data_IF_906866216018
#
_entry.id   IF_906866216018
#
_cell.length_a   1.000
_cell.length_b   1.000
_cell.length_c   1.000
_cell.angle_alpha   90.00
_cell.angle_beta   90.00
_cell.angle_gamma   90.00
#
_symmetry.space_group_name_H-M   'P 1'
#
loop_
_entity.id
_entity.type
_entity.pdbx_description
1 polymer ?
#
# COMPACT_ATOMS: atom_id res chain seq x y z
N UNK A 1 -14.75 13.35 16.69
CA UNK A 1 -13.72 14.37 16.14
C UNK A 1 -12.42 13.68 16.29
N UNK A 2 -11.59 12.60 15.24
CA UNK A 2 -10.87 12.05 15.16
C UNK A 2 -9.54 12.99 15.49
N UNK A 3 -8.45 12.12 16.24
CA UNK A 3 -7.84 13.21 16.67
C UNK A 3 -5.82 13.58 15.79
N UNK A 4 -5.98 14.49 14.80
CA UNK A 4 -5.45 14.85 14.42
C UNK A 4 -3.87 14.69 14.45
N UNK A 5 -2.82 13.83 13.93
CA UNK A 5 -1.31 13.82 14.25
C UNK A 5 -1.26 12.14 14.75
N UNK A 6 -0.12 11.52 14.28
CA UNK A 6 -0.01 10.04 14.95
C UNK A 6 0.21 9.82 16.22
N UNK A 7 0.10 8.47 16.48
CA UNK A 7 0.26 8.19 17.83
C UNK A 7 0.63 6.47 17.36
N UNK A 8 0.53 6.04 18.43
CA UNK A 8 1.19 4.68 19.00
C UNK A 8 0.59 3.91 19.88
N UNK A 9 0.60 2.68 19.63
CA UNK A 9 0.29 1.59 21.32
C UNK A 9 1.23 1.55 21.85
N UNK A 10 0.67 1.14 23.32
CA UNK A 10 1.81 0.69 24.82
C UNK A 10 2.74 -0.09 24.19
N UNK A 11 2.56 -0.91 23.08
CA UNK A 11 3.16 -1.81 22.82
C UNK A 11 4.15 -1.57 22.14
N UNK A 12 4.59 -0.46 21.39
CA UNK A 12 5.82 0.50 20.81
C UNK A 12 6.80 0.80 22.19
N UNK A 13 6.76 1.05 23.68
CA UNK A 13 7.62 0.92 24.70
C UNK A 13 7.90 -0.46 24.80
N UNK A 14 8.00 -1.45 25.02
CA UNK A 14 8.89 -2.36 24.71
C UNK A 14 9.60 -2.78 23.26
N UNK A 15 10.86 -3.19 23.18
CA UNK A 15 11.88 -3.43 22.21
C UNK A 15 11.59 -4.88 22.34
N UNK A 16 11.26 -5.14 21.01
CA UNK A 16 11.10 -6.71 20.90
C UNK A 16 12.41 -7.05 19.50
N UNK A 17 13.42 -8.03 20.06
CA UNK A 17 14.22 -8.60 18.66
C UNK A 17 12.93 -8.98 17.64
N UNK A 18 13.78 -8.77 16.24
CA UNK A 18 13.61 -9.19 14.80
C UNK A 18 13.46 -10.68 14.84
N UNK A 19 12.96 -11.03 13.99
CA UNK A 19 12.76 -12.95 14.20
C UNK A 19 13.22 -13.19 12.66
N UNK A 20 13.98 -14.39 12.66
CA UNK A 20 14.35 -14.76 11.14
C UNK A 20 14.40 -15.91 11.24
N UNK A 21 13.95 -16.15 9.86
CA UNK A 21 14.42 -18.09 9.46
C UNK A 21 15.30 -17.71 8.01
N UNK A 22 16.05 -19.13 8.36
CA UNK A 22 17.13 -19.90 7.69
C UNK A 22 16.25 -20.32 6.03
N UNK A 23 16.21 -19.96 4.53
CA UNK A 23 15.61 -20.78 3.61
C UNK A 23 17.24 -20.80 2.79
N UNK A 24 17.49 -21.98 1.97
CA UNK A 24 18.44 -22.21 1.09
C UNK A 24 19.82 -21.32 1.13
N UNK A 25 20.25 -21.22 2.38
CA UNK A 25 21.66 -20.33 3.07
C UNK A 25 21.38 -19.32 3.10
N UNK A 26 20.28 -18.53 3.48
CA UNK A 26 19.56 -16.96 3.45
C UNK A 26 18.97 -16.70 4.16
N UNK A 27 19.32 -15.89 5.42
CA UNK A 27 18.30 -15.70 6.53
C UNK A 27 17.24 -14.30 6.20
N UNK A 28 16.33 -14.75 6.73
CA UNK A 28 15.38 -13.42 6.30
C UNK A 28 14.62 -13.26 7.39
N UNK A 29 14.43 -11.83 7.55
CA UNK A 29 13.44 -11.53 8.53
C UNK A 29 12.36 -12.01 8.09
N UNK A 30 11.27 -12.68 9.38
CA UNK A 30 9.90 -12.29 9.64
C UNK A 30 9.04 -11.95 10.59
N UNK A 31 7.80 -11.94 10.19
CA UNK A 31 7.13 -11.00 11.08
C UNK A 31 6.37 -12.22 12.20
N UNK A 32 6.57 -11.43 13.48
CA UNK A 32 5.96 -12.82 14.38
C UNK A 32 4.68 -13.15 14.20
N UNK A 33 4.08 -13.89 14.63
CA UNK A 33 2.53 -14.62 14.62
C UNK A 33 1.63 -13.39 15.21
N UNK A 34 1.82 -12.98 16.38
CA UNK A 34 0.98 -12.34 16.79
C UNK A 34 0.97 -10.96 16.07
N UNK A 35 1.97 -10.43 15.71
CA UNK A 35 2.09 -8.90 14.71
C UNK A 35 0.74 -9.59 13.60
N UNK A 36 1.37 -10.28 13.23
CA UNK A 36 0.42 -11.07 11.63
C UNK A 36 -0.82 -10.62 11.56
N UNK A 37 -1.66 -11.41 13.22
CA UNK A 37 -2.91 -11.45 13.43
C UNK A 37 -3.12 -10.11 13.37
N UNK A 38 -2.75 -9.61 14.43
CA UNK A 38 -3.33 -8.16 14.66
C UNK A 38 -2.98 -7.02 13.38
N UNK A 39 -2.65 -7.43 12.45
CA UNK A 39 -2.07 -6.55 11.09
C UNK A 39 -3.03 -7.29 9.84
N UNK A 40 -3.21 -8.39 10.11
CA UNK A 40 -4.83 -9.07 9.15
C UNK A 40 -5.98 -8.68 9.60
N UNK A 41 -6.19 -8.56 11.18
CA UNK A 41 -7.33 -8.44 11.27
C UNK A 41 -8.09 -6.69 11.15
N UNK A 42 -6.59 -5.53 11.22
CA UNK A 42 -6.79 -4.17 11.64
C UNK A 42 -6.65 -4.23 9.98
N UNK A 43 -5.72 -4.50 9.01
CA UNK A 43 -6.21 -4.34 7.39
C UNK A 43 -7.64 -4.79 7.17
N UNK A 44 -8.25 -6.25 7.55
CA UNK A 44 -9.86 -6.94 7.38
C UNK A 44 -10.71 -5.61 7.75
N UNK A 45 -10.83 -5.32 9.55
CA UNK A 45 -11.49 -4.32 9.48
C UNK A 45 -11.65 -2.63 8.75
N UNK A 46 -10.21 -2.34 8.15
CA UNK A 46 -10.35 -0.97 7.69
C UNK A 46 -11.13 -1.44 6.51
N UNK A 47 -11.16 -2.33 5.70
CA UNK A 47 -11.47 -2.53 4.08
C UNK A 47 -13.09 -2.90 4.38
N UNK A 48 -13.41 -3.13 5.51
CA UNK A 48 -15.20 -3.57 5.17
C UNK A 48 -15.63 -2.31 6.38
N UNK A 49 -15.12 -2.13 7.34
CA UNK A 49 -16.13 -1.11 8.36
C UNK A 49 -15.63 0.20 8.38
N UNK A 50 -14.24 0.56 8.32
CA UNK A 50 -13.76 2.01 8.49
C UNK A 50 -13.16 2.26 6.62
N UNK A 51 -13.38 1.62 5.82
CA UNK A 51 -12.96 2.48 4.37
C UNK A 51 -12.92 3.79 4.46
N UNK A 52 -13.55 4.69 5.02
CA UNK A 52 -13.64 6.51 4.78
C UNK A 52 -12.56 6.60 5.67
N UNK A 53 -11.93 6.16 6.58
CA UNK A 53 -10.74 6.07 6.99
C UNK A 53 -9.86 5.80 6.99
N UNK A 54 -9.58 3.78 6.82
CA UNK A 54 -8.12 3.15 6.44
C UNK A 54 -7.71 3.48 5.36
N UNK A 55 -6.57 3.91 5.27
CA UNK A 55 -5.92 3.99 3.83
C UNK A 55 -4.95 3.15 3.40
N UNK A 56 -4.07 2.39 4.57
CA UNK A 56 -3.00 1.14 4.45
C UNK A 56 -2.34 0.58 5.45
N UNK A 57 -1.46 -0.17 5.61
CA UNK A 57 -0.67 -0.39 6.51
C UNK A 57 0.66 -1.06 5.60
N UNK A 58 1.46 -1.64 6.22
CA UNK A 58 3.22 -1.81 5.96
C UNK A 58 3.83 -2.21 7.10
N UNK A 59 4.48 -3.20 7.18
CA UNK A 59 5.41 -4.03 8.30
C UNK A 59 6.64 -3.34 8.22
N UNK A 60 7.11 -3.05 9.85
CA UNK A 60 8.63 -2.83 9.58
C UNK A 60 9.35 -3.83 10.73
N UNK A 61 9.86 -4.84 9.75
CA UNK A 61 10.32 -6.37 10.63
C UNK A 61 11.20 -6.24 11.56
N UNK A 62 12.53 -5.17 10.90
CA UNK A 62 13.72 -4.58 11.72
C UNK A 62 13.07 -4.27 12.79
N UNK A 63 11.96 -3.04 12.60
CA UNK A 63 12.16 -2.73 14.68
C UNK A 63 10.45 -3.27 15.01
N UNK A 64 9.90 -4.36 14.45
CA UNK A 64 9.21 -5.33 14.82
C UNK A 64 7.69 -4.54 15.23
N UNK A 65 6.94 -4.09 14.22
CA UNK A 65 6.19 -3.01 14.39
C UNK A 65 5.61 -3.32 13.05
N UNK A 66 4.06 -2.63 12.97
CA UNK A 66 3.61 -2.37 12.17
C UNK A 66 2.98 -0.44 12.38
N UNK A 67 3.03 -0.15 10.83
CA UNK A 67 2.62 1.44 10.66
C UNK A 67 0.83 1.20 9.76
N UNK A 68 0.04 1.53 10.46
CA UNK A 68 -0.97 1.98 10.30
C UNK A 68 -1.40 3.55 9.55
N UNK A 69 -2.08 3.70 8.23
CA UNK A 69 -2.45 4.87 7.92
C UNK A 69 -3.50 5.19 7.81
N UNK A 70 -3.86 6.05 8.36
CA UNK A 70 -5.49 6.76 8.53
C UNK A 70 -5.59 8.15 7.95
N UNK A 71 -6.89 8.23 7.60
CA UNK A 71 -7.13 9.86 7.12
C UNK A 71 -7.93 9.86 8.86
N UNK A 72 -7.32 10.93 9.44
CA UNK A 72 -7.63 11.96 10.58
C UNK A 72 -8.90 12.50 11.35
N UNK A 73 -9.66 12.52 10.23
CA UNK A 73 -11.16 13.38 10.68
C UNK A 73 -12.03 12.16 10.67
N UNK A 74 -12.59 11.80 11.62
CA UNK A 74 -13.26 11.07 12.01
C UNK A 74 -13.00 9.86 12.37
N UNK A 75 -12.03 9.76 12.74
CA UNK A 75 -11.01 8.38 13.10
C UNK A 75 -11.02 7.68 14.40
N UNK A 76 -12.21 8.01 15.40
CA UNK A 76 -11.94 7.71 16.66
C UNK A 76 -12.09 6.47 16.84
N UNK A 77 -13.52 6.20 16.19
CA UNK A 77 -13.50 4.73 16.75
C UNK A 77 -12.66 3.72 15.71
N UNK A 78 -12.07 4.26 14.49
CA UNK A 78 -11.41 3.18 13.91
C UNK A 78 -9.76 3.38 14.78
N UNK A 79 -9.23 4.35 15.66
CA UNK A 79 -8.50 4.26 16.28
C UNK A 79 -8.93 3.38 17.88
N UNK A 80 -9.75 3.42 18.43
CA UNK A 80 -9.61 2.15 19.23
C UNK A 80 -9.98 1.12 18.75
N UNK A 81 -10.45 0.75 17.58
CA UNK A 81 -10.22 -0.27 17.07
C UNK A 81 -8.88 -1.17 16.98
N UNK A 82 -8.01 0.15 16.35
CA UNK A 82 -6.84 -0.64 16.59
C UNK A 82 -5.68 -0.89 17.79
N UNK A 83 -6.37 -0.37 18.88
CA UNK A 83 -5.81 -0.10 20.26
C UNK A 83 -6.24 -1.68 21.06
N UNK A 84 -7.51 -1.95 20.61
CA UNK A 84 -8.24 -3.09 21.37
C UNK A 84 -7.37 -4.41 20.08
N UNK A 85 -7.46 -3.76 19.22
CA UNK A 85 -6.62 -5.37 18.28
C UNK A 85 -5.53 -5.81 17.89
N UNK A 86 -4.51 -4.51 18.50
CA UNK A 86 -3.00 -4.61 18.50
C UNK A 86 -2.26 -5.64 20.34
N UNK A 87 -3.23 -5.72 21.09
CA UNK A 87 -3.01 -6.37 22.54
C UNK A 87 -1.48 -5.74 22.61
N UNK A 88 -0.61 -6.23 22.78
CA UNK A 88 1.00 -5.96 23.36
C UNK A 88 1.58 -5.60 21.72
N UNK A 89 1.50 -5.70 21.22
CA UNK A 89 1.96 -5.52 19.40
C UNK A 89 2.71 -3.77 19.75
N UNK A 90 3.61 -3.46 18.72
CA UNK A 90 3.54 -1.88 18.53
C UNK A 90 2.93 -1.52 17.13
N UNK A 91 2.11 -1.02 17.33
CA UNK A 91 1.52 -0.51 16.06
C UNK A 91 1.76 1.53 16.13
N UNK A 92 2.18 1.59 14.71
CA UNK A 92 1.87 3.18 14.80
C UNK A 92 1.51 3.82 14.23
N UNK A 93 0.73 4.18 14.47
CA UNK A 93 -0.27 5.29 13.26
C UNK A 93 -0.10 6.78 12.70
N UNK A 94 -0.38 6.54 11.52
CA UNK A 94 -0.01 7.86 11.25
C UNK A 94 -1.03 8.45 9.88
N UNK A 95 -0.99 9.82 9.94
CA UNK A 95 -1.84 10.46 9.18
C UNK A 95 -1.88 9.98 7.59
N UNK A 96 -2.81 9.65 6.86
CA UNK A 96 -2.88 9.74 5.40
C UNK A 96 -3.83 10.93 4.70
N UNK A 97 -3.41 11.31 3.40
CA UNK A 97 -4.46 12.17 2.94
C UNK A 97 -5.71 11.76 2.88
N UNK A 98 -5.64 10.05 1.80
CA UNK A 98 -6.71 9.76 1.21
C UNK A 98 -6.73 8.07 2.34
N UNK A 99 -8.16 8.12 2.03
CA UNK A 99 -8.49 6.70 2.61
C UNK A 99 -9.02 5.58 1.10
N UNK A 100 -9.11 4.78 1.38
CA UNK A 100 -9.41 3.34 0.46
C UNK A 100 -10.69 3.33 -0.12
N UNK A 101 -11.31 4.09 0.68
CA UNK A 101 -12.95 4.02 -0.39
C UNK A 101 -12.72 5.57 -1.65
N UNK A 102 -11.74 6.41 -0.53
CA UNK A 102 -11.82 7.48 -1.91
C UNK A 102 -11.05 7.32 -3.16
N UNK A 103 -9.96 6.30 -2.39
CA UNK A 103 -8.47 5.80 -3.72
C UNK A 103 -9.36 5.00 -4.70
N UNK A 104 -10.26 3.88 -3.93
CA UNK A 104 -10.99 2.50 -4.58
C UNK A 104 -12.36 3.07 -5.83
N UNK A 105 -12.70 4.56 -5.10
CA UNK A 105 -13.45 5.12 -6.50
C UNK A 105 -12.89 5.98 -7.79
N UNK A 106 -11.44 6.38 -7.26
CA UNK A 106 -10.10 6.67 -8.29
C UNK A 106 -9.62 5.77 -9.21
N UNK A 107 -9.56 4.98 -8.54
CA UNK A 107 -9.38 3.25 -9.56
C UNK A 107 -10.10 3.35 -10.38
N UNK A 108 -11.66 3.07 -10.19
CA UNK A 108 -12.24 2.35 -10.70
C UNK A 108 -13.13 3.40 -12.08
N UNK A 109 -12.70 5.02 -11.51
CA UNK A 109 -12.70 5.79 -12.66
C UNK A 109 -11.98 5.58 -13.45
N UNK A 110 -10.30 5.89 -13.15
CA UNK A 110 -9.51 5.82 -14.37
C UNK A 110 -9.49 4.28 -15.35
N UNK A 111 -9.62 3.31 -14.03
CA UNK A 111 -9.65 2.21 -14.90
C UNK A 111 -11.21 2.22 -16.14
N UNK A 112 -12.10 2.27 -15.83
CA UNK A 112 -13.13 2.63 -17.24
C UNK A 112 -12.69 3.72 -17.98
N UNK A 113 -11.79 4.32 -17.88
CA UNK A 113 -11.16 5.36 -18.88
C UNK A 113 -9.69 5.02 -19.74
N UNK A 114 -9.82 3.55 -19.66
CA UNK A 114 -8.39 3.37 -20.40
C UNK A 114 -8.14 3.70 -21.73
N UNK A 115 -9.16 3.12 -22.34
CA UNK A 115 -9.09 3.23 -23.80
C UNK A 115 -9.49 4.75 -24.33
N UNK A 116 -10.31 5.74 -23.66
CA UNK A 116 -10.39 6.94 -23.54
C UNK A 116 -8.55 7.34 -23.92
N UNK A 117 -7.61 6.81 -22.51
CA UNK A 117 -6.28 7.60 -22.68
C UNK A 117 -5.36 7.21 -23.98
N UNK A 118 -6.01 5.56 -24.37
CA UNK A 118 -5.09 4.87 -25.07
C UNK A 118 -4.97 6.08 -26.43
N UNK A 119 -6.21 6.01 -26.80
CA UNK A 119 -6.80 7.02 -28.20
C UNK A 119 -5.86 7.96 -27.62
N UNK A 120 -6.14 8.99 -26.66
CA UNK A 120 -5.11 10.12 -26.53
C UNK A 120 -3.70 9.80 -26.60
N UNK A 121 -3.17 8.67 -26.49
CA UNK A 121 -1.85 8.80 -26.63
C UNK A 121 -1.17 8.46 -24.97
N UNK A 122 -1.95 8.41 -23.82
CA UNK A 122 -1.36 8.34 -22.53
C UNK A 122 -1.43 6.71 -22.93
N UNK A 123 -0.80 5.84 -22.68
CA UNK A 123 -0.72 4.46 -21.96
C UNK A 123 -0.04 4.49 -20.71
N UNK A 124 -1.37 3.58 -20.29
CA UNK A 124 -1.57 3.35 -18.58
C UNK A 124 -1.02 2.18 -18.64
N UNK A 125 0.15 1.64 -17.52
CA UNK A 125 0.64 0.06 -17.81
C UNK A 125 0.15 -0.06 -16.04
N UNK A 126 0.00 0.55 -15.36
CA UNK A 126 -0.51 0.22 -13.72
C UNK A 126 -1.24 1.69 -13.19
N UNK A 127 -2.88 0.91 -12.30
CA UNK A 127 -3.25 1.81 -11.67
C UNK A 127 -2.68 1.53 -10.11
N UNK A 128 -2.99 1.65 -9.00
CA UNK A 128 -3.29 1.35 -7.85
C UNK A 128 -2.89 2.43 -6.57
N UNK A 129 -3.57 2.67 -5.27
CA UNK A 129 -3.94 3.01 -4.78
C UNK A 129 -2.51 2.68 -3.89
N UNK A 130 -1.59 3.92 -3.53
CA UNK A 130 -0.71 3.85 -2.40
C UNK A 130 -0.63 3.42 -0.78
N UNK A 131 -0.11 2.57 -0.76
CA UNK A 131 -0.76 1.92 0.74
C UNK A 131 -0.47 3.22 2.24
N UNK A 132 0.27 4.15 1.79
CA UNK A 132 0.35 5.01 2.59
C UNK A 132 -0.82 6.12 2.31
N UNK A 133 -1.20 5.78 1.50
CA UNK A 133 -2.66 6.81 0.99
C UNK A 133 -2.23 8.07 0.60
N UNK A 134 -0.87 8.15 0.14
CA UNK A 134 -0.82 9.60 -1.04
C UNK A 134 -1.46 9.76 -1.85
N UNK A 135 -1.75 9.25 -2.39
CA UNK A 135 -2.62 9.07 -3.92
C UNK A 135 -2.77 7.60 -5.00
N UNK A 136 -3.18 7.85 -5.57
CA UNK A 136 -3.69 6.61 -6.86
C UNK A 136 -2.71 7.09 -7.89
N UNK A 137 -1.71 6.13 -7.84
CA UNK A 137 -0.44 5.81 -8.50
C UNK A 137 -0.45 5.24 -9.92
N UNK A 138 -0.52 6.46 -11.37
CA UNK A 138 -0.56 5.79 -12.52
C UNK A 138 1.35 5.83 -13.10
N UNK A 139 0.99 4.56 -13.33
CA UNK A 139 2.35 3.71 -14.28
C UNK A 139 1.90 4.13 -15.71
N UNK A 140 2.92 4.73 -16.10
CA UNK A 140 2.67 5.34 -17.75
C UNK A 140 3.78 5.66 -18.60
N UNK A 141 3.89 4.98 -19.77
CA UNK A 141 5.06 5.01 -20.96
C UNK A 141 5.18 7.09 -21.47
N UNK A 142 3.85 7.24 -21.41
CA UNK A 142 3.81 8.70 -21.38
C UNK A 142 4.14 9.38 -20.69
N UNK A 143 4.70 9.61 -20.05
CA UNK A 143 4.62 10.77 -18.45
C UNK A 143 4.34 12.34 -18.43
N UNK A 144 5.15 13.11 -19.08
CA UNK A 144 4.96 14.02 -19.48
C UNK A 144 3.37 14.51 -20.12
N UNK A 145 2.83 13.46 -20.69
CA UNK A 145 1.38 13.84 -21.17
C UNK A 145 0.70 13.53 -19.98
N UNK A 146 0.79 12.26 -19.43
CA UNK A 146 -0.11 11.67 -18.70
C UNK A 146 -0.16 12.94 -17.33
N UNK A 147 0.82 13.60 -16.93
CA UNK A 147 1.00 14.95 -16.14
C UNK A 147 0.59 16.10 -16.54
N UNK A 148 0.39 16.36 -18.04
CA UNK A 148 -0.49 17.64 -18.61
C UNK A 148 -1.85 17.25 -18.47
N UNK A 149 -2.22 16.37 -19.25
CA UNK A 149 -4.23 16.04 -19.51
C UNK A 149 -4.81 15.28 -18.34
N UNK A 150 -4.18 14.60 -17.75
CA UNK A 150 -5.12 13.82 -16.54
C UNK A 150 -5.43 14.56 -15.62
N UNK A 151 -4.76 15.21 -14.91
CA UNK A 151 -5.45 16.44 -13.63
C UNK A 151 -5.93 17.82 -14.98
N UNK A 152 -6.06 17.98 -16.23
CA UNK A 152 -6.95 18.81 -16.69
C UNK A 152 -8.23 18.41 -17.01
N UNK A 153 -8.13 16.89 -16.73
CA UNK A 153 -9.73 15.75 -17.35
C UNK A 153 -10.26 15.67 -15.89
N UNK A 154 -9.30 15.26 -15.13
CA UNK A 154 -9.98 14.54 -13.70
C UNK A 154 -10.14 16.21 -12.75
N UNK A 155 -9.95 17.19 -13.27
CA UNK A 155 -9.38 18.02 -11.76
C UNK A 155 -8.31 18.24 -11.01
N UNK A 156 -8.08 19.93 -10.88
CA UNK A 156 -6.43 19.53 -10.13
C UNK A 156 -6.54 19.31 -9.16
N UNK A 157 -7.39 18.75 -8.17
CA UNK A 157 -7.60 18.23 -6.68
C UNK A 157 -7.62 16.54 -7.16
N UNK A 158 -7.48 15.86 -8.21
CA UNK A 158 -7.62 14.28 -8.13
C UNK A 158 -6.66 13.75 -7.70
N UNK A 159 -6.60 13.25 -6.75
CA UNK A 159 -4.93 12.48 -5.95
C UNK A 159 -4.59 11.24 -6.88
N UNK A 160 -3.93 11.71 -8.14
CA UNK A 160 -3.36 11.54 -9.08
C UNK A 160 -1.71 11.28 -8.53
N UNK A 161 -0.56 10.32 -8.66
CA UNK A 161 0.32 10.43 -8.94
C UNK A 161 1.49 9.53 -9.84
N UNK A 162 2.03 10.22 -10.99
CA UNK A 162 2.27 9.99 -11.95
C UNK A 162 3.84 9.24 -12.02
N UNK A 163 3.87 7.83 -12.34
CA UNK A 163 5.24 7.19 -12.43
C UNK A 163 5.51 6.76 -13.92
N UNK A 164 6.69 6.69 -14.01
CA UNK A 164 7.48 6.54 -15.30
C UNK A 164 7.30 5.09 -15.50
N UNK A 165 6.49 4.05 -16.23
CA UNK A 165 6.99 3.02 -16.08
C UNK A 165 7.28 2.31 -17.72
N UNK A 166 8.39 1.48 -17.88
CA UNK A 166 8.51 0.94 -19.23
C UNK A 166 8.12 -0.02 -19.54
N UNK A 167 7.81 -0.61 -20.68
CA UNK A 167 6.99 -1.83 -21.13
C UNK A 167 7.47 -2.79 -20.46
N UNK A 168 6.15 -3.66 -19.94
CA UNK A 168 6.08 -4.54 -18.95
C UNK A 168 7.46 -5.67 -19.63
N UNK A 169 8.44 -5.98 -19.40
CA UNK A 169 9.28 -6.79 -20.18
C UNK A 169 8.74 -8.27 -19.52
N UNK A 170 8.41 -9.02 -20.42
CA UNK A 170 8.18 -10.27 -20.24
C UNK A 170 9.11 -11.06 -19.56
N UNK A 171 8.83 -11.47 -18.34
CA UNK A 171 9.47 -12.74 -17.61
C UNK A 171 9.81 -13.51 -18.85
N UNK A 172 11.01 -13.38 -19.57
CA UNK A 172 11.47 -14.43 -20.42
C UNK A 172 11.66 -15.78 -19.05
N UNK A 173 10.94 -16.46 -19.51
CA UNK A 173 11.44 -18.14 -18.80
C UNK A 173 12.60 -18.44 -19.37
N UNK A 174 13.93 -17.94 -18.74
CA UNK A 174 15.01 -18.58 -18.72
C UNK A 174 14.84 -20.04 -18.71
N UNK A 175 14.60 -21.08 -19.48
CA UNK A 175 14.88 -22.03 -19.34
C UNK A 175 16.12 -22.22 -19.34
N UNK A 176 16.82 -22.60 -18.05
CA UNK A 176 18.20 -23.35 -18.20
C UNK A 176 17.76 -24.42 -18.53
N UNK A 177 18.75 -24.53 -19.81
CA UNK A 177 19.03 -25.79 -20.72
C UNK A 177 20.29 -25.78 -19.73
N UNK A 178 19.70 -27.30 -18.80
CA UNK A 178 20.87 -28.39 -18.45
C UNK A 178 22.01 -28.87 -19.19
N UNK A 179 22.71 -28.53 -19.29
CA UNK A 179 24.14 -29.11 -19.70
C UNK A 179 23.83 -30.41 -19.79
N UNK A 180 22.73 -31.59 -20.63
CA UNK A 180 23.07 -33.04 -21.16
C UNK A 180 24.52 -33.45 -20.11
N UNK A 181 24.55 -34.48 -19.13
CA UNK A 181 25.96 -35.03 -19.51
C UNK A 181 25.87 -36.36 -20.43
N UNK A 182 26.62 -35.88 -21.46
CA UNK A 182 27.44 -37.16 -22.48
C UNK A 182 28.25 -37.76 -21.35
N UNK A 183 27.96 -39.24 -21.17
CA UNK A 183 29.30 -40.36 -20.38
C UNK A 183 29.75 -40.89 -21.51
#
# INVERSE_FOLDING_TARGET
AGTAGGWRTAGCEFSRAPEFVERSGFRMPVTPASLSVAMERIEQGGRLRFRDVFAGLEVDQRRVRAIVYRVPTASTEFDDFIRETAESNCIVVRDAAHAVAELGDWHDRVVADLAFWTVRGVRIVTVGSRHDGAGLEIGTRDLAKARDEMPAHYGGDAPLIFVEQGPATPLTDAWVVMPEHDD
#
